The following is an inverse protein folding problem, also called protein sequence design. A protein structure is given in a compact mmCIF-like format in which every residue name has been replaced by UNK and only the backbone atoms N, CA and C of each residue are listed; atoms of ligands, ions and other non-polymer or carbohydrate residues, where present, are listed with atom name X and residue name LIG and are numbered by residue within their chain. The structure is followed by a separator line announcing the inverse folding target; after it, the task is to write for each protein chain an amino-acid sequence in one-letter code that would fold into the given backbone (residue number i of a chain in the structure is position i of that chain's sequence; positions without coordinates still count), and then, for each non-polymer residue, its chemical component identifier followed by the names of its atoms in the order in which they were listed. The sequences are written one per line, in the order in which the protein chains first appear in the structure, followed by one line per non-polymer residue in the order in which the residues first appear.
data_IF_269592827437
#
_entry.id   IF_269592827437
#
_cell.length_a   1.000
_cell.length_b   1.000
_cell.length_c   1.000
_cell.angle_alpha   90.00
_cell.angle_beta   90.00
_cell.angle_gamma   90.00
#
_symmetry.space_group_name_H-M   'P 1'
#
loop_
_entity.id
_entity.type
_entity.pdbx_description
1 polymer ?
#
# COMPACT_ATOMS: atom_id res chain seq x y z
N UNK A 1 34.37 8.73 6.07
CA UNK A 1 32.94 9.12 5.65
C UNK A 1 32.92 10.88 4.97
N UNK A 2 32.55 10.65 3.96
CA UNK A 2 32.53 12.12 3.52
C UNK A 2 31.33 13.04 3.73
N UNK A 3 32.15 14.34 4.53
CA UNK A 3 31.46 15.59 5.17
C UNK A 3 30.40 16.02 4.15
N UNK A 4 29.22 15.76 5.05
CA UNK A 4 28.00 16.19 4.12
C UNK A 4 27.43 17.70 4.85
N UNK A 5 28.35 19.09 4.23
CA UNK A 5 28.04 20.04 4.93
C UNK A 5 27.07 21.33 4.46
N UNK A 6 25.92 20.37 3.56
CA UNK A 6 24.67 20.98 3.09
C UNK A 6 23.35 20.48 3.71
N UNK A 7 22.47 20.55 3.78
CA UNK A 7 21.17 19.75 3.87
C UNK A 7 20.82 19.23 2.67
N UNK A 8 20.37 17.89 2.65
CA UNK A 8 19.80 17.15 1.40
C UNK A 8 17.93 17.04 1.83
N UNK A 9 17.05 17.09 0.29
CA UNK A 9 16.01 16.61 0.54
C UNK A 9 16.09 15.25 -0.58
N UNK A 10 15.38 14.14 -0.42
CA UNK A 10 15.47 13.00 -1.06
C UNK A 10 13.73 12.78 -0.67
N UNK A 11 13.64 12.34 -1.80
CA UNK A 11 12.19 12.00 -2.34
C UNK A 11 11.92 10.60 -3.14
N UNK A 12 11.60 9.46 -2.15
CA UNK A 12 11.71 8.28 -2.63
C UNK A 12 10.33 8.03 -3.01
N UNK A 13 9.54 7.86 -4.25
CA UNK A 13 8.44 7.14 -4.79
C UNK A 13 8.41 6.04 -5.02
N UNK A 14 7.87 5.26 -3.66
CA UNK A 14 7.72 3.85 -4.52
C UNK A 14 6.59 3.35 -4.88
N UNK A 15 6.17 2.75 -5.98
CA UNK A 15 4.88 1.98 -6.64
C UNK A 15 4.19 1.78 -6.16
N UNK A 16 4.93 0.48 -5.32
CA UNK A 16 4.21 -0.94 -3.82
C UNK A 16 2.91 0.44 -3.17
N UNK A 17 2.07 -0.27 -2.41
CA UNK A 17 1.16 -1.56 -3.07
C UNK A 17 0.15 -1.49 -4.25
N UNK A 18 0.90 -0.22 -5.14
CA UNK A 18 -0.59 -0.18 -6.65
C UNK A 18 -0.42 -1.21 -7.12
N UNK A 19 -1.87 -1.70 -7.90
CA UNK A 19 -2.09 -2.31 -8.74
C UNK A 19 -0.69 -2.72 -9.98
N UNK A 20 -0.16 -3.81 -10.51
CA UNK A 20 -0.61 -5.33 -10.21
C UNK A 20 -0.33 -5.59 -8.92
N UNK A 21 -1.62 -6.54 -8.09
CA UNK A 21 -1.15 -7.43 -6.73
C UNK A 21 -0.43 -8.44 -7.00
N UNK A 22 0.36 -8.52 -7.31
CA UNK A 22 1.83 -9.44 -7.62
C UNK A 22 3.31 -9.35 -6.77
N UNK A 23 3.68 -9.97 -5.95
CA UNK A 23 3.98 -10.23 -5.33
C UNK A 23 5.20 -10.83 -6.00
N UNK A 24 6.79 -10.46 -6.07
CA UNK A 24 7.86 -10.71 -6.81
C UNK A 24 8.13 -12.54 -6.57
N UNK A 25 8.56 -13.35 -7.18
CA UNK A 25 8.86 -14.51 -7.00
C UNK A 25 10.06 -14.34 -6.00
N UNK A 26 9.67 -15.36 -5.04
CA UNK A 26 10.21 -15.81 -3.67
C UNK A 26 10.21 -14.61 -2.65
N UNK A 27 9.41 -14.06 -3.34
CA UNK A 27 8.94 -12.87 -1.77
C UNK A 27 9.09 -13.68 -0.36
N UNK A 28 9.81 -13.02 0.63
CA UNK A 28 10.01 -13.56 2.23
C UNK A 28 8.88 -13.46 2.96
N UNK A 29 7.40 -12.41 2.28
CA UNK A 29 6.39 -12.24 3.58
C UNK A 29 5.16 -13.26 2.69
N UNK A 30 4.75 -13.98 3.49
CA UNK A 30 3.30 -14.83 3.70
C UNK A 30 2.84 -14.40 4.25
N UNK A 31 0.89 -14.13 3.84
CA UNK A 31 0.19 -13.48 4.31
C UNK A 31 -1.17 -14.59 4.01
N UNK A 32 -0.76 -15.48 3.50
CA UNK A 32 -2.06 -16.77 3.09
C UNK A 32 -2.65 -17.10 4.63
N UNK A 33 -4.14 -16.83 4.12
CA UNK A 33 -4.85 -16.93 5.04
C UNK A 33 -5.33 -15.57 6.39
N UNK A 34 -5.08 -14.50 5.74
CA UNK A 34 -5.37 -13.56 6.30
C UNK A 34 -6.42 -13.13 6.34
N UNK A 35 -7.71 -12.87 7.77
CA UNK A 35 -8.41 -12.41 7.72
C UNK A 35 -9.07 -11.69 7.22
N UNK A 36 -9.92 -10.75 6.29
CA UNK A 36 -10.13 -9.27 5.88
C UNK A 36 -11.30 -8.71 7.22
N UNK A 37 -10.29 -8.00 7.42
CA UNK A 37 -10.98 -6.65 8.81
C UNK A 37 -12.52 -6.18 7.64
N UNK A 38 -13.71 -6.81 7.25
CA UNK A 38 -14.81 -6.26 7.08
C UNK A 38 -14.98 -4.70 7.96
N UNK A 39 -15.43 -3.54 7.34
CA UNK A 39 -15.81 -2.28 7.63
C UNK A 39 -17.23 -2.05 7.79
N UNK A 40 -18.28 -1.67 8.65
CA UNK A 40 -19.58 -1.37 8.79
C UNK A 40 -19.94 -0.99 7.18
N UNK A 41 -19.30 -0.49 6.16
CA UNK A 41 -19.73 -0.41 5.00
C UNK A 41 -19.31 -1.13 4.00
N UNK A 42 -18.85 -2.44 4.35
CA UNK A 42 -18.34 -3.53 3.63
C UNK A 42 -19.88 -3.75 2.49
N UNK A 43 -20.99 -4.32 2.89
CA UNK A 43 -21.98 -4.54 2.17
C UNK A 43 -22.97 -3.35 1.56
N UNK A 44 -22.52 -1.71 1.83
CA UNK A 44 -23.23 -0.53 1.30
C UNK A 44 -22.90 -0.09 0.15
N UNK A 45 -23.60 -0.74 -0.86
CA UNK A 45 -22.94 0.16 -2.58
C UNK A 45 -23.19 1.64 -2.35
N UNK A 46 -22.38 1.73 -3.23
CA UNK A 46 -22.30 3.65 -3.62
C UNK A 46 -23.82 4.14 -4.08
N UNK A 47 -23.97 5.19 -3.69
CA UNK A 47 -25.24 6.17 -4.45
C UNK A 47 -25.53 6.34 -5.93
N UNK A 48 -23.56 6.45 -6.57
CA UNK A 48 -23.78 6.77 -7.61
C UNK A 48 -22.80 5.71 -8.76
N UNK A 49 -23.07 5.72 -10.11
CA UNK A 49 -22.18 4.82 -10.44
C UNK A 49 -20.45 5.61 -10.72
N UNK A 50 -19.86 4.56 -10.59
CA UNK A 50 -18.52 4.40 -9.49
C UNK A 50 -17.42 4.47 -10.95
N UNK A 51 -18.09 3.80 -12.26
CA UNK A 51 -17.66 3.30 -13.38
C UNK A 51 -16.98 2.07 -13.38
N UNK A 52 -16.31 1.92 -14.39
CA UNK A 52 -16.02 0.52 -14.64
C UNK A 52 -14.61 0.09 -14.06
N UNK A 53 -13.73 1.07 -13.51
CA UNK A 53 -13.19 0.49 -12.07
C UNK A 53 -13.12 -0.76 -11.27
N UNK A 54 -14.42 -0.99 -10.87
CA UNK A 54 -14.95 -2.29 -10.31
C UNK A 54 -14.59 -3.59 -11.20
N UNK A 55 -13.33 -3.85 -11.42
CA UNK A 55 -12.47 -4.72 -11.88
C UNK A 55 -13.05 -5.73 -11.22
N UNK A 56 -13.96 -7.41 -12.04
CA UNK A 56 -14.07 -8.23 -11.19
C UNK A 56 -12.45 -8.93 -10.49
N UNK A 57 -12.64 -8.98 -9.39
CA UNK A 57 -11.21 -10.24 -8.68
C UNK A 57 -10.37 -10.72 -9.60
N UNK A 58 -11.03 -11.23 -10.61
CA UNK A 58 -10.46 -12.09 -11.80
C UNK A 58 -9.75 -11.82 -12.20
N UNK A 59 -9.22 -10.04 -12.51
CA UNK A 59 -9.05 -9.49 -13.01
C UNK A 59 -7.31 -9.30 -12.73
N UNK A 60 -7.45 -9.68 -11.31
CA UNK A 60 -6.41 -9.64 -10.22
C UNK A 60 -5.55 -11.31 -9.55
N UNK A 61 -6.51 -12.12 -11.35
CA UNK A 61 -5.90 -13.51 -10.65
C UNK A 61 -6.14 -14.67 -9.59
N UNK A 62 -7.29 -14.46 -9.12
CA UNK A 62 -7.54 -14.94 -7.67
C UNK A 62 -9.11 -15.55 -8.09
N UNK A 63 -9.14 -16.99 -7.69
CA UNK A 63 -10.29 -17.91 -7.54
C UNK A 63 -11.08 -17.49 -6.93
N UNK A 64 -10.56 -17.27 -5.36
CA UNK A 64 -11.51 -16.86 -4.65
C UNK A 64 -11.57 -14.95 -4.33
N UNK A 65 -11.10 -14.61 -5.29
CA UNK A 65 -10.91 -12.99 -5.31
C UNK A 65 -10.53 -12.13 -4.54
N UNK A 66 -11.54 -11.80 -3.45
CA UNK A 66 -10.74 -11.00 -2.49
C UNK A 66 -9.42 -11.19 -1.78
N UNK A 67 -9.92 -12.44 -1.13
CA UNK A 67 -9.16 -12.78 0.32
C UNK A 67 -7.47 -12.97 -0.24
N UNK A 68 -7.21 -13.38 -1.73
CA UNK A 68 -5.96 -13.92 -2.26
C UNK A 68 -5.52 -12.39 -2.49
N UNK A 69 -6.38 -11.37 -3.20
CA UNK A 69 -5.69 -9.97 -3.39
C UNK A 69 -5.43 -9.01 -2.37
N UNK A 70 -5.88 -9.54 -0.80
CA UNK A 70 -5.51 -9.19 0.42
C UNK A 70 -4.58 -9.49 1.16
N UNK A 71 -3.70 -11.13 0.49
CA UNK A 71 -2.87 -11.54 0.90
C UNK A 71 -2.10 -11.00 0.04
N UNK A 72 -1.70 -10.90 -0.98
CA UNK A 72 -1.12 -10.34 -2.46
C UNK A 72 -0.95 -8.60 -1.87
N UNK A 73 -1.57 -7.86 -1.74
CA UNK A 73 -1.98 -6.59 -1.33
C UNK A 73 -0.71 -6.45 -0.26
N UNK A 74 -0.85 -6.88 0.90
CA UNK A 74 -0.29 -7.17 2.34
C UNK A 74 1.27 -7.42 2.09
N UNK A 75 1.49 -8.49 1.21
CA UNK A 75 3.01 -8.86 1.08
C UNK A 75 3.51 -7.65 0.25
N UNK A 76 2.27 -7.41 -1.13
CA UNK A 76 3.36 -5.93 -1.12
C UNK A 76 3.90 -4.76 -0.66
N UNK A 77 2.96 -4.21 0.75
CA UNK A 77 3.28 -3.78 1.86
C UNK A 77 4.53 -3.94 2.37
N UNK A 78 4.57 -5.49 3.09
CA UNK A 78 5.46 -6.10 3.51
C UNK A 78 7.02 -5.65 2.72
N UNK A 79 6.76 -5.94 1.79
CA UNK A 79 8.26 -5.27 0.93
C UNK A 79 8.04 -4.20 0.81
N UNK A 80 7.71 -3.18 0.82
CA UNK A 80 7.48 -1.53 1.44
C UNK A 80 8.26 -1.29 2.66
N UNK A 81 7.82 -2.24 3.27
CA UNK A 81 7.96 -1.93 5.18
C UNK A 81 10.15 -2.05 4.73
N UNK A 82 10.17 -3.53 4.21
CA UNK A 82 11.51 -3.84 4.09
C UNK A 82 12.09 -2.65 3.13
N UNK A 83 12.03 -2.36 2.63
CA UNK A 83 12.44 -1.26 1.32
C UNK A 83 12.62 -0.23 2.82
N UNK A 84 11.88 0.76 3.06
CA UNK A 84 11.71 1.89 4.26
C UNK A 84 13.52 1.46 5.18
N UNK A 85 13.18 -0.22 5.81
CA UNK A 85 14.11 -0.27 6.85
C UNK A 85 15.02 -0.49 6.26
N UNK A 86 15.61 -0.50 4.66
CA UNK A 86 16.80 -0.83 4.33
C UNK A 86 17.28 1.24 3.51
N UNK A 87 16.80 1.95 3.78
CA UNK A 87 16.81 3.62 3.89
C UNK A 87 17.56 3.63 5.58
N UNK A 88 16.47 3.48 6.31
CA UNK A 88 16.61 3.40 7.68
C UNK A 88 17.78 3.33 7.99
N UNK A 89 18.22 1.96 7.27
CA UNK A 89 19.84 1.27 7.71
C UNK A 89 20.92 2.33 7.42
N UNK A 90 19.97 2.75 6.31
CA UNK A 90 21.22 3.07 5.37
C UNK A 90 21.92 4.66 5.90
N UNK A 91 20.41 5.49 6.70
CA UNK A 91 20.79 6.63 7.47
C UNK A 91 21.74 6.21 8.82
N UNK A 92 21.28 5.36 9.54
CA UNK A 92 21.77 4.97 10.36
C UNK A 92 23.41 4.93 10.61
N UNK A 93 23.71 3.83 9.73
CA UNK A 93 24.91 3.26 9.79
C UNK A 93 25.70 4.64 9.16
N UNK A 94 25.43 5.50 8.77
CA UNK A 94 26.19 6.71 8.00
C UNK A 94 26.40 7.93 9.11
N UNK A 95 25.51 7.29 10.12
CA UNK A 95 25.87 8.83 11.12
C UNK A 95 24.54 9.72 10.96
N UNK A 96 23.73 10.01 9.98
CA UNK A 96 22.66 10.70 9.84
C UNK A 96 21.59 11.07 10.37
N UNK A 97 21.26 9.97 10.83
CA UNK A 97 19.46 9.46 11.28
C UNK A 97 18.87 10.21 12.26
N UNK A 98 20.04 10.91 13.23
CA UNK A 98 19.72 12.18 14.41
C UNK A 98 19.33 13.48 13.83
N UNK A 99 19.82 13.37 12.82
CA UNK A 99 19.81 15.11 11.65
C UNK A 99 18.59 14.59 10.55
N UNK A 100 18.26 13.66 10.41
CA UNK A 100 17.34 13.71 8.75
C UNK A 100 15.82 13.49 9.48
N UNK A 101 14.85 14.50 9.09
CA UNK A 101 13.74 14.67 9.30
C UNK A 101 12.92 13.20 7.70
N UNK A 102 11.90 12.10 8.31
CA UNK A 102 11.86 11.26 7.63
C UNK A 102 10.40 11.35 7.90
N UNK A 103 9.63 11.81 6.42
CA UNK A 103 8.43 12.02 6.05
C UNK A 103 7.67 10.60 5.03
N UNK A 104 6.84 10.07 6.00
CA UNK A 104 5.94 8.65 5.28
C UNK A 104 4.98 9.00 4.94
N UNK A 105 4.66 9.01 3.49
CA UNK A 105 2.93 9.83 2.99
C UNK A 105 2.76 8.59 1.53
N UNK A 106 1.33 8.77 1.39
CA UNK A 106 0.92 8.29 0.39
C UNK A 106 -0.21 8.87 -0.71
N UNK A 107 -0.55 8.93 -2.13
CA UNK A 107 -1.20 9.52 -2.80
C UNK A 107 -2.60 9.44 -2.35
N UNK A 108 -2.91 8.38 -2.10
CA UNK A 108 -4.14 8.05 -2.27
C UNK A 108 -4.74 6.59 -1.18
N UNK A 109 -5.95 6.69 -0.97
CA UNK A 109 -6.32 5.38 0.13
C UNK A 109 -6.66 4.00 -0.91
N UNK A 110 -7.67 3.07 -0.57
CA UNK A 110 -7.60 1.74 -0.90
C UNK A 110 -8.92 1.86 -0.59
N UNK A 111 -9.88 0.90 -1.20
CA UNK A 111 -11.29 1.03 -0.74
C UNK A 111 -11.62 -0.87 0.02
N UNK A 112 -10.56 -0.89 -0.70
CA UNK A 112 -10.42 -2.94 -0.36
C UNK A 112 -11.78 -3.69 0.02
N UNK A 113 -12.79 -3.31 -0.70
CA UNK A 113 -13.97 -4.18 -0.97
C UNK A 113 -14.76 -3.38 0.62
N UNK A 114 -14.79 -2.34 0.77
CA UNK A 114 -15.28 -1.42 1.32
C UNK A 114 -16.43 -0.65 0.07
N UNK A 115 -17.75 -0.55 0.53
CA UNK A 115 -18.48 0.06 0.04
C UNK A 115 -19.07 -1.21 -1.29
N UNK A 116 -19.19 -2.32 -1.31
CA UNK A 116 -18.60 -3.29 -2.54
C UNK A 116 -18.12 -2.61 -3.50
N UNK A 117 -16.82 -2.00 -3.38
CA UNK A 117 -15.86 -0.96 -3.93
C UNK A 117 -14.52 -2.29 -4.12
N UNK A 118 -14.33 -2.71 -5.10
CA UNK A 118 -12.94 -3.71 -4.63
C UNK A 118 -11.52 -3.08 -4.15
N UNK A 119 -10.53 -3.03 -5.15
CA UNK A 119 -9.42 -2.35 -5.08
C UNK A 119 -9.38 -0.81 -6.01
N UNK A 120 -10.54 -0.06 -5.09
CA UNK A 120 -10.46 1.36 -6.10
C UNK A 120 -10.80 2.77 -5.68
N UNK A 121 -10.14 3.84 -6.03
CA UNK A 121 -9.53 4.60 -5.30
C UNK A 121 -9.61 6.27 -5.98
N UNK A 122 -10.93 6.21 -6.43
CA UNK A 122 -11.70 7.62 -7.45
C UNK A 122 -12.60 8.54 -6.80
N UNK A 123 -12.78 8.14 -5.20
CA UNK A 123 -14.24 8.02 -4.48
C UNK A 123 -13.66 9.00 -3.37
N UNK A 124 -15.09 9.80 -2.79
CA UNK A 124 -14.63 10.76 -1.37
C UNK A 124 -15.01 9.62 -0.44
N UNK A 125 -14.58 8.25 -0.48
CA UNK A 125 -15.13 7.70 0.84
C UNK A 125 -13.78 7.41 1.48
N UNK A 126 -13.76 7.46 3.16
CA UNK A 126 -12.47 7.73 3.73
C UNK A 126 -11.59 6.44 3.47
N UNK A 127 -11.39 5.13 3.10
CA UNK A 127 -10.72 4.46 2.96
C UNK A 127 -9.69 4.97 1.00
N UNK A 128 -10.59 5.45 0.75
CA UNK A 128 -9.93 6.09 -0.51
C UNK A 128 -9.40 7.09 -0.29
N UNK A 129 -9.49 8.31 0.04
CA UNK A 129 -8.77 9.19 0.59
C UNK A 129 -7.89 9.51 2.10
N UNK A 130 -7.86 9.05 2.93
CA UNK A 130 -7.25 8.65 3.71
C UNK A 130 -5.66 8.46 3.93
N UNK A 131 -5.08 8.44 4.06
CA UNK A 131 -3.57 8.12 4.07
C UNK A 131 -2.85 8.23 5.41
N UNK A 132 -1.64 7.19 5.54
CA UNK A 132 -0.71 7.43 6.50
C UNK A 132 -0.26 9.23 6.40
N UNK A 133 0.56 9.72 7.44
CA UNK A 133 1.06 10.96 7.44
C UNK A 133 1.27 10.97 9.10
#
# INVERSE_FOLDING_TARGET
ATSHDQPFLVTIGLKAPHKPFLPGKGHAFNFTGIEPKLSRNHNTAPPFDAGMDTEPFSFYGSEDGFSQTLENYSSLIASLDDSVGRVYAALEERGLLDNTVIMFVSDNGLTANNHQLSFYKFVAYEESIRVPL
#
